data_IF_187810849147
#
_entry.id   IF_187810849147
#
_cell.length_a   1.000
_cell.length_b   1.000
_cell.length_c   1.000
_cell.angle_alpha   90.00
_cell.angle_beta   90.00
_cell.angle_gamma   90.00
#
_symmetry.space_group_name_H-M   'P 1'
#
loop_
_entity.id
_entity.type
_entity.pdbx_description
1 polymer ?
#
# COMPACT_ATOMS: atom_id res chain seq x y z
N UNK A 1 37.05 -63.74 -1.21
CA UNK A 1 35.96 -63.88 -1.36
C UNK A 1 35.66 -63.29 0.07
N UNK A 2 35.28 -61.81 0.08
CA UNK A 2 34.68 -61.24 1.50
C UNK A 2 34.45 -59.61 0.62
N UNK A 3 33.31 -59.35 0.18
CA UNK A 3 32.84 -58.04 0.13
C UNK A 3 31.47 -57.50 1.43
N UNK A 4 32.85 -56.25 1.61
CA UNK A 4 31.70 -55.39 2.89
C UNK A 4 31.50 -54.29 2.32
N UNK A 5 30.08 -54.38 2.37
CA UNK A 5 29.09 -53.15 2.07
C UNK A 5 29.42 -51.79 2.66
N UNK A 6 29.35 -50.61 1.38
CA UNK A 6 29.02 -49.38 1.91
C UNK A 6 27.63 -48.94 2.50
N UNK A 7 27.62 -48.41 3.55
CA UNK A 7 25.95 -48.23 4.22
C UNK A 7 26.36 -46.85 3.82
N UNK A 8 25.21 -46.37 3.02
CA UNK A 8 24.97 -45.21 2.55
C UNK A 8 24.04 -44.58 3.43
N UNK A 9 24.46 -43.39 4.38
CA UNK A 9 23.76 -42.94 5.63
C UNK A 9 22.78 -42.06 5.04
N UNK A 10 21.20 -41.87 4.28
CA UNK A 10 20.34 -41.56 3.84
C UNK A 10 19.95 -40.06 5.34
N UNK A 11 20.74 -38.95 4.97
CA UNK A 11 20.15 -37.32 5.56
C UNK A 11 18.47 -37.05 5.37
N UNK A 12 17.62 -37.98 6.10
CA UNK A 12 15.99 -37.11 5.81
C UNK A 12 16.50 -36.00 6.66
N UNK A 13 16.44 -34.71 5.49
CA UNK A 13 16.03 -33.32 6.17
C UNK A 13 14.79 -33.02 6.32
N UNK A 14 13.98 -32.64 7.37
CA UNK A 14 12.96 -32.60 7.73
C UNK A 14 12.55 -30.88 6.98
N UNK A 15 12.12 -30.65 6.00
CA UNK A 15 11.21 -29.36 5.58
C UNK A 15 10.41 -28.85 6.19
N UNK A 16 10.73 -28.52 7.40
CA UNK A 16 9.65 -27.67 8.08
C UNK A 16 9.06 -26.36 7.52
N UNK A 17 7.75 -27.04 6.44
CA UNK A 17 7.22 -25.35 6.08
C UNK A 17 6.53 -24.65 6.77
N UNK A 18 7.35 -23.65 7.16
CA UNK A 18 6.48 -22.76 7.91
C UNK A 18 5.12 -22.24 7.44
N UNK A 19 4.49 -22.58 7.45
CA UNK A 19 2.71 -22.50 7.20
C UNK A 19 2.61 -21.08 8.72
N UNK A 20 2.46 -19.94 7.30
CA UNK A 20 1.83 -18.93 8.20
C UNK A 20 0.35 -18.82 8.26
N UNK A 21 -0.25 -19.56 8.93
CA UNK A 21 -1.67 -18.97 9.24
C UNK A 21 -1.93 -17.67 9.01
N UNK A 22 -2.42 -17.36 8.08
CA UNK A 22 -3.24 -16.04 7.88
C UNK A 22 -3.90 -16.51 8.39
N UNK A 23 -4.41 -15.81 9.60
CA UNK A 23 -5.93 -15.67 10.25
C UNK A 23 -6.91 -14.66 9.20
N UNK A 24 -7.89 -14.97 8.83
CA UNK A 24 -8.81 -14.02 8.10
C UNK A 24 -9.94 -13.95 9.14
N UNK A 25 -10.15 -13.23 9.45
CA UNK A 25 -11.52 -12.62 9.87
C UNK A 25 -12.39 -11.72 8.85
N UNK A 26 -13.50 -12.33 8.85
CA UNK A 26 -14.52 -11.91 7.54
C UNK A 26 -14.97 -10.64 8.14
N UNK A 27 -14.69 -10.55 9.53
CA UNK A 27 -15.42 -8.97 9.93
C UNK A 27 -14.12 -8.02 10.12
N UNK A 28 -13.02 -8.23 10.17
CA UNK A 28 -12.10 -7.29 10.18
C UNK A 28 -12.20 -6.19 9.26
N UNK A 29 -12.44 -5.42 10.43
CA UNK A 29 -12.27 -3.77 9.33
C UNK A 29 -10.50 -3.43 9.15
N UNK A 30 -10.30 -3.40 8.25
CA UNK A 30 -8.85 -2.37 7.86
C UNK A 30 -8.94 -1.25 8.29
N UNK A 31 -8.14 -0.39 8.52
CA UNK A 31 -7.89 1.31 8.67
C UNK A 31 -6.22 1.41 7.79
N UNK A 32 -6.54 2.19 7.69
CA UNK A 32 -5.63 2.78 6.85
C UNK A 32 -5.22 4.44 7.01
N UNK A 33 -3.88 4.66 6.92
CA UNK A 33 -3.75 5.91 7.52
C UNK A 33 -2.46 6.69 6.68
N UNK A 34 -2.76 7.85 6.45
CA UNK A 34 -1.30 8.15 5.65
C UNK A 34 -0.59 9.23 6.50
N UNK A 35 0.91 9.31 6.24
CA UNK A 35 1.69 9.93 7.00
C UNK A 35 2.12 11.18 6.81
N UNK A 36 2.70 11.65 5.37
CA UNK A 36 2.81 12.81 4.24
C UNK A 36 2.13 13.91 4.42
N UNK A 37 0.81 13.91 4.39
CA UNK A 37 -0.33 14.71 3.76
C UNK A 37 -1.73 14.97 4.35
N UNK A 38 -1.81 15.33 5.20
CA UNK A 38 -2.88 15.12 6.54
C UNK A 38 -3.86 16.58 6.43
N UNK A 39 -5.01 16.37 6.95
CA UNK A 39 -5.95 17.63 7.67
C UNK A 39 -5.54 18.61 6.20
N UNK A 40 -5.90 18.49 5.02
CA UNK A 40 -6.70 19.29 3.78
C UNK A 40 -5.16 20.12 4.08
N UNK A 41 -3.80 20.12 4.53
CA UNK A 41 -2.91 21.00 4.97
C UNK A 41 -2.67 21.47 3.58
N UNK A 42 -1.73 22.71 3.30
CA UNK A 42 -1.15 23.27 2.60
C UNK A 42 0.60 22.44 2.59
N UNK A 43 0.93 22.16 1.17
CA UNK A 43 2.46 21.07 0.79
C UNK A 43 2.98 21.87 0.03
N UNK A 44 4.35 22.06 0.42
CA UNK A 44 5.32 22.27 -0.43
C UNK A 44 6.04 21.33 -1.63
N UNK A 45 5.58 21.02 -3.07
CA UNK A 45 5.87 20.32 -3.70
C UNK A 45 7.29 20.90 -4.62
N UNK A 46 8.76 20.56 -4.63
CA UNK A 46 9.35 21.14 -5.82
C UNK A 46 9.51 20.76 -7.03
N UNK A 47 8.68 22.07 -7.33
CA UNK A 47 8.94 21.74 -8.90
C UNK A 47 9.91 21.64 -9.98
N UNK A 48 10.95 21.58 -9.25
CA UNK A 48 12.10 21.81 -9.90
C UNK A 48 12.71 20.02 -9.86
N UNK A 49 12.13 19.31 -9.27
CA UNK A 49 12.19 17.32 -8.86
C UNK A 49 11.45 16.69 -10.33
N UNK A 50 12.69 15.95 -10.95
CA UNK A 50 11.75 15.11 -11.49
C UNK A 50 11.95 13.82 -10.76
N UNK A 51 11.88 13.37 -9.36
CA UNK A 51 11.25 12.38 -8.84
C UNK A 51 9.32 12.32 -8.76
N UNK A 52 9.47 10.79 -8.90
CA UNK A 52 7.98 10.77 -9.08
C UNK A 52 7.38 10.97 -7.72
N UNK A 53 6.19 11.39 -7.68
CA UNK A 53 5.63 12.11 -6.50
C UNK A 53 5.21 10.36 -5.83
N UNK A 54 5.36 10.24 -4.65
CA UNK A 54 5.22 9.51 -3.41
C UNK A 54 4.88 9.85 -2.19
N UNK A 55 4.24 9.09 -1.79
CA UNK A 55 3.31 8.67 -0.45
C UNK A 55 3.37 7.59 0.64
N UNK A 56 3.22 7.97 1.83
CA UNK A 56 3.63 6.70 2.73
C UNK A 56 2.52 6.27 3.39
N UNK A 57 1.70 5.30 3.68
CA UNK A 57 0.61 4.55 4.49
C UNK A 57 1.25 3.63 5.29
N UNK A 58 -0.02 3.69 6.44
CA UNK A 58 0.51 2.62 7.34
C UNK A 58 -1.02 1.67 7.07
N UNK A 59 -0.76 0.76 7.65
CA UNK A 59 -2.32 -0.04 7.58
C UNK A 59 -2.30 -0.99 9.38
N UNK A 60 -3.85 -1.36 9.56
CA UNK A 60 -4.05 -1.19 10.88
C UNK A 60 -5.47 -2.63 10.58
N UNK A 61 -5.24 -3.58 11.45
CA UNK A 61 -6.55 -4.33 10.96
C UNK A 61 -6.73 -4.92 9.99
N UNK A 62 -6.19 -5.46 9.09
CA UNK A 62 -6.51 -5.85 7.59
C UNK A 62 -5.91 -7.63 7.79
N UNK A 63 -6.63 -8.26 6.99
CA UNK A 63 -6.42 -9.63 6.65
C UNK A 63 -5.03 -10.28 5.80
N UNK A 64 -4.85 -9.52 5.42
CA UNK A 64 -3.62 -9.11 4.38
C UNK A 64 -3.88 -8.85 2.74
N UNK A 65 -3.00 -8.93 1.58
CA UNK A 65 -3.70 -8.68 0.81
C UNK A 65 -2.26 -6.92 0.27
N UNK A 66 -3.37 -6.52 -0.49
CA UNK A 66 -2.55 -5.15 -1.38
C UNK A 66 -3.37 -4.34 -1.43
N UNK A 67 -3.16 -3.21 -1.33
CA UNK A 67 -4.09 -1.63 -1.79
C UNK A 67 -3.63 -1.11 -2.64
N UNK A 68 -4.87 -0.68 -3.65
CA UNK A 68 -4.27 0.22 -4.95
C UNK A 68 -4.46 1.78 -4.75
N UNK A 69 -3.89 2.41 -4.75
CA UNK A 69 -3.65 3.62 -4.73
C UNK A 69 -3.17 4.90 -6.23
N UNK A 70 -4.51 5.34 -6.16
CA UNK A 70 -4.66 6.51 -7.03
C UNK A 70 -4.37 7.91 -6.28
N UNK A 71 -3.51 8.73 -7.68
CA UNK A 71 -3.72 9.76 -7.10
C UNK A 71 -4.79 10.30 -8.27
N UNK A 72 -5.08 11.54 -7.80
CA UNK A 72 -6.50 12.31 -8.69
C UNK A 72 -5.92 14.05 -8.88
N UNK A 73 -5.78 14.54 -10.10
CA UNK A 73 -5.25 15.65 -10.61
C UNK A 73 -6.19 16.85 -10.11
N UNK A 74 -5.80 17.97 -9.51
CA UNK A 74 -6.91 18.96 -9.86
C UNK A 74 -7.79 19.39 -10.76
N UNK A 75 -9.29 19.62 -10.68
CA UNK A 75 -10.15 19.50 -11.90
C UNK A 75 -9.43 20.60 -13.06
N UNK A 76 -8.94 21.71 -12.77
CA UNK A 76 -8.34 22.63 -13.86
C UNK A 76 -6.64 22.14 -13.82
N UNK A 77 -6.37 20.50 -14.00
CA UNK A 77 -4.87 19.97 -14.42
C UNK A 77 -5.45 19.85 -15.98
N UNK A 78 -3.95 19.97 -16.71
CA UNK A 78 -3.90 19.92 -18.24
C UNK A 78 -3.38 18.05 -17.95
N UNK A 79 -4.21 17.55 -18.98
CA UNK A 79 -3.93 16.16 -19.23
C UNK A 79 -4.33 15.17 -18.72
N UNK A 80 -3.77 13.99 -17.86
CA UNK A 80 -4.03 12.84 -17.36
C UNK A 80 -3.89 13.23 -15.73
N UNK A 81 -5.83 13.08 -15.69
CA UNK A 81 -5.98 13.52 -14.14
C UNK A 81 -5.99 12.40 -13.01
N UNK A 82 -5.92 10.69 -13.38
CA UNK A 82 -5.84 10.19 -12.22
C UNK A 82 -4.65 9.04 -12.90
N UNK A 83 -3.66 9.43 -11.58
CA UNK A 83 -2.60 8.35 -11.72
C UNK A 83 -2.45 7.01 -10.78
N UNK A 84 -2.58 5.94 -11.58
CA UNK A 84 -2.91 4.57 -10.37
C UNK A 84 -0.98 4.40 -9.83
N UNK A 85 -0.67 4.29 -8.72
CA UNK A 85 0.42 4.20 -8.07
C UNK A 85 0.52 2.99 -7.77
N UNK A 86 2.20 2.69 -7.39
CA UNK A 86 2.70 1.35 -6.77
C UNK A 86 1.25 0.78 -6.31
N UNK A 87 0.83 0.03 -5.78
CA UNK A 87 0.47 -1.26 -5.09
C UNK A 87 1.19 -1.22 -3.37
N UNK A 88 0.65 -1.31 -2.06
CA UNK A 88 1.14 -1.52 -0.99
C UNK A 88 0.59 -2.55 -0.26
N UNK A 89 1.64 -3.14 0.37
CA UNK A 89 0.66 -4.14 1.51
C UNK A 89 -0.14 -3.80 2.36
N UNK A 90 -0.71 -4.04 2.96
CA UNK A 90 -1.86 -4.00 4.08
C UNK A 90 -1.58 -4.98 5.42
N UNK A 91 -0.25 -5.63 5.22
CA UNK A 91 0.34 -6.28 6.19
C UNK A 91 1.59 -6.35 6.29
N UNK A 92 2.84 -5.95 7.28
CA UNK A 92 2.34 -5.90 8.84
C UNK A 92 1.48 -4.98 9.09
N UNK A 93 0.78 -4.63 10.10
CA UNK A 93 0.08 -3.67 10.86
C UNK A 93 1.13 -2.90 11.07
N UNK A 94 0.88 -1.38 11.08
CA UNK A 94 1.54 -0.22 12.01
C UNK A 94 2.87 -0.22 10.74
N UNK A 95 3.32 -0.47 10.09
CA UNK A 95 4.37 -0.52 8.98
C UNK A 95 4.25 0.46 7.96
N UNK A 96 4.95 1.45 7.70
CA UNK A 96 4.99 2.07 6.67
C UNK A 96 5.31 1.84 5.52
N UNK A 97 4.41 1.81 4.37
CA UNK A 97 4.79 1.71 3.17
C UNK A 97 4.90 2.81 1.88
N UNK A 98 5.49 2.76 1.41
CA UNK A 98 5.42 4.17 0.11
C UNK A 98 5.00 3.28 -0.88
N UNK A 99 4.31 4.81 -1.64
CA UNK A 99 3.12 4.03 -2.71
C UNK A 99 3.78 5.26 -3.68
N UNK A 100 4.43 5.07 -5.04
CA UNK A 100 5.13 5.48 -6.13
C UNK A 100 3.81 5.69 -6.94
N UNK A 101 4.22 6.79 -7.59
CA UNK A 101 2.98 7.54 -8.60
C UNK A 101 3.75 8.32 -10.10
N UNK A 102 3.26 7.48 -10.76
CA UNK A 102 3.96 8.20 -12.36
C UNK A 102 3.56 9.22 -12.76
N UNK A 103 4.10 10.07 -11.78
CA UNK A 103 4.32 11.38 -12.31
C UNK A 103 4.97 12.41 -11.33
N UNK A 104 5.70 13.08 -11.72
CA UNK A 104 7.18 13.52 -11.50
C UNK A 104 6.36 14.89 -10.81
N UNK A 105 7.03 15.19 -9.92
CA UNK A 105 7.21 16.86 -9.08
C UNK A 105 7.05 17.58 -9.76
N UNK A 106 7.98 17.86 -10.68
CA UNK A 106 7.73 19.02 -12.00
C UNK A 106 6.37 18.67 -12.68
N UNK A 107 5.70 17.70 -12.97
CA UNK A 107 4.81 18.00 -13.65
C UNK A 107 3.35 18.28 -12.80
N UNK A 108 3.31 18.18 -11.62
CA UNK A 108 2.63 18.09 -10.56
C UNK A 108 2.88 20.23 -10.70
N UNK A 109 0.94 20.53 -10.57
CA UNK A 109 0.37 21.56 -10.67
C UNK A 109 -0.04 22.27 -8.70
N UNK A 110 -0.26 23.27 -8.77
CA UNK A 110 -0.78 24.01 -7.47
C UNK A 110 -2.29 23.73 -7.22
N UNK A 111 -3.06 23.48 -6.65
CA UNK A 111 -4.29 22.81 -6.53
C UNK A 111 -4.79 21.52 -5.38
N UNK A 112 -6.12 21.11 -5.50
CA UNK A 112 -6.56 19.76 -4.67
C UNK A 112 -6.33 19.14 -5.30
N UNK A 113 -5.22 18.51 -4.71
CA UNK A 113 -5.23 16.70 -5.39
C UNK A 113 -6.08 15.29 -4.26
N UNK A 114 -6.16 14.40 -4.75
CA UNK A 114 -6.74 13.48 -4.11
C UNK A 114 -6.06 12.08 -3.99
N UNK A 115 -5.40 11.82 -2.89
CA UNK A 115 -4.94 10.11 -2.46
C UNK A 115 -5.89 9.24 -2.61
N UNK A 116 -6.33 8.08 -2.82
CA UNK A 116 -7.41 7.60 -3.29
C UNK A 116 -6.15 6.02 -2.96
N UNK A 117 -6.93 5.22 -1.31
CA UNK A 117 -6.82 3.78 -0.69
C UNK A 117 -7.79 3.11 -1.00
N UNK A 118 -7.45 1.90 -1.82
CA UNK A 118 -8.59 1.58 -2.30
C UNK A 118 -8.17 -0.47 -2.26
N UNK A 119 -8.92 -0.91 -2.07
CA UNK A 119 -8.38 -2.62 -1.64
C UNK A 119 -9.69 -3.28 -1.37
N UNK A 120 -9.32 -4.75 -1.33
CA UNK A 120 -10.65 -5.94 -0.50
C UNK A 120 -10.16 -6.40 0.81
N UNK A 121 -9.61 -6.56 0.92
CA UNK A 121 -9.21 -6.57 2.82
C UNK A 121 -8.53 -8.18 2.76
N UNK A 122 -8.48 -8.58 1.21
CA UNK A 122 -7.85 -9.98 0.99
C UNK A 122 -9.29 -10.70 0.00
N UNK A 123 -9.20 -12.05 0.78
CA UNK A 123 -10.17 -13.22 -0.64
C UNK A 123 -11.65 -13.10 0.22
N UNK A 124 -12.04 -12.90 1.53
CA UNK A 124 -12.49 -13.05 2.38
C UNK A 124 -12.84 -11.72 3.50
N UNK A 125 -12.01 -11.00 3.39
CA UNK A 125 -12.35 -9.49 4.03
C UNK A 125 -13.21 -8.42 3.42
N UNK A 126 -13.90 -7.65 4.55
CA UNK A 126 -14.62 -6.77 4.11
C UNK A 126 -13.96 -5.57 2.69
N UNK A 127 -13.92 -5.08 1.66
CA UNK A 127 -13.89 -4.36 0.95
C UNK A 127 -13.83 -3.08 1.47
N UNK A 128 -12.73 -2.38 1.37
CA UNK A 128 -12.23 -1.07 1.71
C UNK A 128 -12.18 -0.03 0.09
N UNK A 129 -13.29 0.91 0.52
CA UNK A 129 -12.85 2.06 -0.73
C UNK A 129 -12.35 3.12 0.67
N UNK A 130 -11.37 3.61 0.94
CA UNK A 130 -11.54 4.92 1.90
C UNK A 130 -11.61 6.16 1.10
N UNK A 131 -13.08 6.20 1.11
CA UNK A 131 -13.85 7.69 0.83
C UNK A 131 -14.38 8.08 2.05
N UNK A 132 -13.91 9.15 3.13
CA UNK A 132 -14.26 9.10 4.30
C UNK A 132 -15.28 10.32 4.34
N UNK A 133 -16.60 10.05 3.97
CA UNK A 133 -17.78 11.48 4.85
C UNK A 133 -17.53 11.06 5.96
N UNK A 134 -17.47 11.81 6.95
CA UNK A 134 -17.56 12.29 8.26
C UNK A 134 -16.91 11.09 9.70
N UNK A 135 -15.66 11.83 10.39
CA UNK A 135 -15.33 11.42 11.21
C UNK A 135 -14.13 9.89 11.17
N UNK A 136 -12.96 10.47 11.34
CA UNK A 136 -11.44 9.73 11.35
C UNK A 136 -10.78 9.24 10.38
N UNK A 137 -10.16 10.40 9.41
CA UNK A 137 -8.92 10.23 8.37
C UNK A 137 -9.54 9.39 6.94
N UNK A 138 -9.86 11.00 6.10
CA UNK A 138 -9.20 11.68 5.26
C UNK A 138 -8.76 11.17 3.51
N UNK A 139 -9.81 11.51 3.21
CA UNK A 139 -9.08 11.51 1.91
C UNK A 139 -8.23 12.45 1.78
N UNK A 140 -6.98 12.33 1.56
CA UNK A 140 -6.19 13.62 1.44
C UNK A 140 -6.27 14.45 0.74
N UNK A 141 -6.81 15.34 0.89
CA UNK A 141 -6.60 16.52 -0.37
C UNK A 141 -5.35 17.25 -0.24
N UNK A 142 -4.30 17.04 -0.87
CA UNK A 142 -3.01 17.44 -1.16
C UNK A 142 -3.16 18.84 -1.83
N UNK A 143 -2.89 20.43 -1.02
CA UNK A 143 -3.30 21.38 -1.53
C UNK A 143 -1.73 21.82 -1.71
N UNK A 144 -1.38 22.05 -3.18
CA UNK A 144 0.12 22.07 -3.46
C UNK A 144 -0.28 23.84 -3.99
#
# INVERSE_FOLDING_TARGET
>A
MSSRSLLLAVAAGSLSSLVSSQVTDPNAICYSYGLDYMDEGNYFINSLSNEDFAAVSYFKGCNGGNADVLLVAPEEAQGDTEFLCSQIPTTPDEVNQLSTCPIEKSQMQSGHWLLLVIGNNGKDGQPFAWQRGRFHALSDVINI
#
